data_IF_286979393463
#
_entry.id   IF_286979393463
#
_cell.length_a   1.000
_cell.length_b   1.000
_cell.length_c   1.000
_cell.angle_alpha   90.00
_cell.angle_beta   90.00
_cell.angle_gamma   90.00
#
_symmetry.space_group_name_H-M   'P 1'
#
loop_
_entity.id
_entity.type
_entity.pdbx_description
1 polymer ?
#
# COMPACT_ATOMS: atom_id res chain seq x y z
N UNK A 1 -20.96 -0.76 -20.29
CA UNK A 1 -19.98 -1.46 -19.67
C UNK A 1 -20.06 -2.57 -19.66
N UNK A 2 -18.46 -3.05 -19.65
CA UNK A 2 -18.26 -4.80 -18.68
C UNK A 2 -18.81 -4.58 -17.39
N UNK A 3 -19.36 -5.38 -16.64
CA UNK A 3 -19.95 -5.43 -15.32
C UNK A 3 -18.20 -5.47 -14.44
N UNK A 4 -17.77 -4.70 -14.00
CA UNK A 4 -16.47 -4.78 -12.88
C UNK A 4 -17.20 -5.12 -11.55
N UNK A 5 -16.98 -6.03 -11.18
CA UNK A 5 -17.53 -6.71 -9.63
C UNK A 5 -16.92 -6.49 -8.64
N UNK A 6 -15.33 -6.48 -8.30
CA UNK A 6 -14.50 -6.09 -7.64
C UNK A 6 -13.32 -5.50 -7.70
N UNK A 7 -12.96 -4.39 -6.96
CA UNK A 7 -11.75 -3.78 -7.04
C UNK A 7 -10.42 -4.62 -6.90
N UNK A 8 -9.23 -4.55 -7.60
CA UNK A 8 -8.50 -5.68 -7.62
C UNK A 8 -7.15 -4.90 -7.29
N UNK A 9 -6.10 -4.57 -5.81
CA UNK A 9 -5.16 -4.03 -5.50
C UNK A 9 -4.10 -5.02 -5.49
N UNK A 10 -2.54 -4.69 -5.77
CA UNK A 10 -1.56 -5.42 -5.38
C UNK A 10 -1.14 -4.73 -4.21
N UNK A 11 -0.91 -5.08 -3.05
CA UNK A 11 -0.07 -4.35 -2.11
C UNK A 11 1.80 -5.25 -2.07
N UNK A 12 2.63 -4.60 -2.39
CA UNK A 12 4.04 -4.71 -2.34
C UNK A 12 4.11 -3.88 -0.70
N UNK A 13 5.93 -4.11 -0.75
CA UNK A 13 6.77 -3.91 -0.19
C UNK A 13 7.30 -4.90 0.85
N UNK A 14 8.66 -4.42 1.67
CA UNK A 14 9.32 -4.79 2.05
C UNK A 14 8.55 -6.03 3.40
N UNK A 15 9.38 -7.03 3.91
CA UNK A 15 8.98 -8.13 4.64
C UNK A 15 8.83 -6.69 6.32
N UNK A 16 7.71 -7.33 7.02
CA UNK A 16 7.18 -6.27 8.26
C UNK A 16 7.01 -5.07 7.53
N UNK A 17 6.70 -4.52 6.62
CA UNK A 17 6.21 -2.87 5.91
C UNK A 17 5.20 -2.93 5.88
N UNK A 18 3.79 -3.52 6.92
CA UNK A 18 2.73 -3.10 7.22
C UNK A 18 1.52 -3.41 6.45
N UNK A 19 1.60 -4.08 5.29
CA UNK A 19 0.83 -4.54 4.46
C UNK A 19 -0.09 -5.16 4.35
N UNK A 20 -0.31 -6.11 5.76
CA UNK A 20 -1.33 -6.87 5.93
C UNK A 20 -2.19 -5.65 6.93
N UNK A 21 -1.80 -4.85 7.69
CA UNK A 21 -2.40 -4.06 8.46
C UNK A 21 -3.06 -3.07 7.72
N UNK A 22 -2.61 -2.74 6.41
CA UNK A 22 -3.27 -1.39 5.41
C UNK A 22 -4.55 -2.08 5.04
N UNK A 23 -4.34 -3.65 4.94
CA UNK A 23 -5.33 -4.31 4.06
C UNK A 23 -6.94 -4.27 5.46
N UNK A 24 -6.27 -4.80 6.38
CA UNK A 24 -7.24 -4.91 7.47
C UNK A 24 -7.96 -3.62 7.89
N UNK A 25 -7.17 -2.65 7.78
CA UNK A 25 -7.74 -1.18 8.05
C UNK A 25 -8.81 -0.66 7.08
N UNK A 26 -8.03 -0.87 5.66
CA UNK A 26 -9.42 -0.50 4.65
C UNK A 26 -10.56 -1.04 4.23
N UNK A 27 -10.57 -2.62 5.46
CA UNK A 27 -11.87 -2.83 5.24
C UNK A 27 -12.51 -3.09 6.75
N UNK A 28 -11.78 -1.87 7.18
CA UNK A 28 -12.52 -1.57 8.10
C UNK A 28 -12.92 -2.88 9.73
N UNK A 29 -11.90 -3.47 9.43
CA UNK A 29 -11.70 -5.28 10.07
C UNK A 29 -10.56 -5.58 10.32
N UNK A 30 -11.01 -6.32 11.99
CA UNK A 30 -9.45 -6.86 12.43
C UNK A 30 -9.50 -8.70 12.00
N UNK A 31 -10.70 -8.76 11.23
CA UNK A 31 -11.04 -10.18 10.48
C UNK A 31 -9.84 -10.65 9.78
N UNK A 32 -9.13 -12.27 9.51
CA UNK A 32 -8.31 -12.35 8.99
C UNK A 32 -8.75 -12.85 7.59
N UNK A 33 -8.14 -12.17 5.85
CA UNK A 33 -8.38 -12.65 4.98
C UNK A 33 -8.93 -14.34 4.68
N UNK A 34 -9.72 -14.45 3.56
CA UNK A 34 -10.32 -15.76 3.62
C UNK A 34 -9.39 -15.48 1.95
N UNK A 35 -8.62 -16.84 1.68
CA UNK A 35 -7.74 -16.68 0.67
C UNK A 35 -8.38 -17.63 -0.43
N UNK A 36 -7.93 -17.19 -2.16
CA UNK A 36 -8.50 -18.27 -2.61
C UNK A 36 -7.41 -18.27 -3.44
N UNK A 37 -7.27 -19.44 -4.45
CA UNK A 37 -6.42 -19.82 -5.31
C UNK A 37 -6.92 -19.10 -6.48
N UNK A 38 -6.03 -19.22 -7.77
CA UNK A 38 -6.41 -18.52 -9.19
C UNK A 38 -7.99 -19.38 -9.94
N UNK A 39 -8.25 -20.32 -9.49
CA UNK A 39 -9.24 -21.10 -10.05
C UNK A 39 -10.27 -20.81 -9.10
N UNK A 40 -10.38 -19.67 -7.65
CA UNK A 40 -11.54 -19.51 -7.18
C UNK A 40 -12.05 -20.51 -6.02
N UNK A 41 -10.55 -21.58 -5.32
CA UNK A 41 -10.87 -22.72 -4.57
C UNK A 41 -10.37 -21.91 -3.24
N UNK A 42 -11.41 -22.19 -2.15
CA UNK A 42 -10.62 -21.57 -0.71
C UNK A 42 -9.89 -22.16 -0.14
N UNK A 43 -8.60 -21.67 0.01
CA UNK A 43 -7.34 -22.18 0.82
C UNK A 43 -7.41 -21.85 2.59
N UNK A 44 -7.02 -23.26 2.99
CA UNK A 44 -6.99 -23.43 4.47
C UNK A 44 -5.54 -21.69 4.87
N UNK A 45 -6.33 -21.04 5.37
CA UNK A 45 -5.22 -19.98 6.41
C UNK A 45 -4.14 -20.38 6.89
N UNK A 46 -4.42 -21.76 7.40
CA UNK A 46 -3.42 -22.29 7.98
C UNK A 46 -1.57 -22.07 7.83
N UNK A 47 -1.80 -21.91 6.34
CA UNK A 47 -0.70 -22.59 5.50
C UNK A 47 -0.02 -21.01 5.18
N UNK A 48 -0.51 -20.51 4.93
CA UNK A 48 -0.69 -18.69 4.46
C UNK A 48 -0.45 -17.82 5.76
N UNK A 49 -0.23 -17.83 7.24
CA UNK A 49 -0.49 -17.03 7.82
C UNK A 49 0.66 -16.97 8.81
N UNK A 50 1.43 -16.44 8.33
CA UNK A 50 2.56 -15.73 9.54
C UNK A 50 2.30 -16.04 11.05
N UNK A 51 2.59 -17.44 11.14
CA UNK A 51 3.03 -17.93 12.56
C UNK A 51 4.74 -17.80 12.68
N UNK A 52 5.68 -16.82 12.40
CA UNK A 52 6.72 -16.27 12.84
C UNK A 52 7.95 -17.25 11.19
N UNK A 53 7.32 -18.19 10.42
CA UNK A 53 7.85 -19.00 9.34
C UNK A 53 6.68 -18.74 8.44
N UNK A 54 7.54 -18.76 7.37
CA UNK A 54 7.46 -18.49 5.91
C UNK A 54 6.46 -19.38 5.22
N UNK A 55 4.88 -18.85 5.22
CA UNK A 55 3.94 -20.06 4.91
C UNK A 55 4.40 -19.89 3.13
N UNK A 56 3.72 -20.71 3.03
CA UNK A 56 3.31 -20.85 1.37
C UNK A 56 3.00 -19.76 0.86
N UNK A 57 3.39 -18.55 0.40
CA UNK A 57 2.63 -17.35 -0.27
C UNK A 57 3.01 -17.18 -1.76
N UNK A 58 1.71 -17.34 -2.19
CA UNK A 58 1.33 -16.79 -4.09
C UNK A 58 1.57 -15.72 -4.24
N UNK A 59 1.57 -14.98 -5.16
CA UNK A 59 1.10 -13.41 -5.36
C UNK A 59 -0.27 -13.87 -6.47
N UNK A 60 -0.44 -14.47 -6.77
CA UNK A 60 -1.60 -15.07 -7.37
C UNK A 60 -2.85 -15.28 -6.56
N UNK A 61 -2.84 -15.82 -5.10
CA UNK A 61 -3.71 -15.83 -4.57
C UNK A 61 -4.55 -14.56 -4.17
N UNK A 62 -5.68 -14.63 -4.23
CA UNK A 62 -6.56 -13.56 -3.99
C UNK A 62 -6.92 -13.31 -2.06
N UNK A 63 -6.94 -12.41 -1.72
CA UNK A 63 -7.65 -11.99 -0.26
C UNK A 63 -8.29 -11.28 -0.46
N UNK A 64 -9.38 -11.97 0.10
CA UNK A 64 -10.82 -11.35 0.36
C UNK A 64 -11.22 -11.62 1.87
N UNK A 65 -11.96 -10.10 2.16
CA UNK A 65 -12.58 -9.81 3.87
C UNK A 65 -13.63 -9.56 3.22
N UNK A 66 -14.62 -10.78 4.36
CA UNK A 66 -16.01 -10.58 4.55
C UNK A 66 -16.57 -9.91 4.88
N UNK A 67 -16.04 -8.53 5.47
CA UNK A 67 -16.43 -7.13 5.92
C UNK A 67 -16.59 -6.15 4.64
N UNK A 68 -16.10 -6.56 3.34
CA UNK A 68 -15.61 -5.65 2.20
C UNK A 68 -15.54 -6.49 0.94
N UNK A 69 -16.31 -7.48 0.66
CA UNK A 69 -16.40 -8.32 -0.27
C UNK A 69 -15.75 -7.60 -1.63
N UNK A 70 -15.94 -6.29 -2.02
CA UNK A 70 -16.07 -5.73 -3.06
C UNK A 70 -14.40 -5.53 -3.56
N UNK A 71 -13.41 -5.68 -2.23
CA UNK A 71 -11.83 -5.48 -2.36
C UNK A 71 -11.34 -7.72 -2.40
N UNK A 72 -10.38 -7.24 -4.16
CA UNK A 72 -9.86 -8.52 -3.69
C UNK A 72 -8.33 -7.82 -3.87
N UNK A 73 -7.44 -8.25 -2.76
CA UNK A 73 -6.16 -8.14 -2.78
C UNK A 73 -5.63 -8.59 -3.42
N UNK A 74 -4.11 -8.68 -3.40
CA UNK A 74 -2.77 -9.41 -3.79
C UNK A 74 -1.82 -9.03 -2.54
N UNK A 75 -1.09 -9.72 -2.76
CA UNK A 75 0.11 -9.95 -1.20
C UNK A 75 1.56 -10.44 -2.14
N UNK A 76 2.60 -9.17 -2.02
CA UNK A 76 3.64 -9.68 -2.52
C UNK A 76 4.06 -9.96 -1.23
N UNK A 77 4.57 -11.05 -1.05
CA UNK A 77 5.93 -12.34 0.08
C UNK A 77 6.80 -10.88 -0.13
N UNK A 78 7.29 -10.46 0.97
CA UNK A 78 7.90 -9.21 0.65
C UNK A 78 9.11 -9.40 -0.12
N UNK A 79 9.49 -8.92 -0.89
CA UNK A 79 10.97 -9.16 -1.62
C UNK A 79 12.12 -8.13 -1.09
N UNK A 80 13.03 -8.53 -0.85
CA UNK A 80 14.40 -8.25 -0.37
C UNK A 80 15.34 -8.42 -1.48
N UNK A 81 16.63 -7.14 -1.26
CA UNK A 81 18.00 -7.66 -2.10
C UNK A 81 18.61 -8.86 -2.49
N UNK A 82 18.47 -9.66 -2.93
CA UNK A 82 19.16 -10.84 -3.15
C UNK A 82 18.29 -11.88 -3.65
N UNK A 83 17.05 -11.81 -3.72
CA UNK A 83 16.16 -12.61 -3.93
C UNK A 83 15.36 -12.25 -5.19
N UNK A 84 16.28 -13.30 -6.14
CA UNK A 84 15.99 -12.78 -7.82
C UNK A 84 14.73 -13.31 -8.27
N UNK A 85 14.84 -14.57 -8.02
CA UNK A 85 13.60 -15.33 -8.66
C UNK A 85 12.12 -15.23 -7.85
N UNK A 86 12.44 -14.16 -6.81
CA UNK A 86 11.10 -13.74 -5.83
C UNK A 86 10.34 -12.54 -6.80
N UNK A 87 11.74 -11.61 -7.00
CA UNK A 87 11.12 -10.65 -8.04
C UNK A 87 10.79 -10.91 -9.24
N UNK A 88 11.52 -11.74 -9.76
CA UNK A 88 11.03 -12.24 -11.72
C UNK A 88 9.54 -12.68 -11.42
N UNK A 89 8.92 -13.35 -10.16
CA UNK A 89 7.76 -13.83 -10.22
C UNK A 89 6.92 -13.00 -10.00
N UNK A 90 7.32 -12.08 -9.07
CA UNK A 90 6.33 -10.67 -8.95
C UNK A 90 6.10 -9.89 -9.75
N UNK A 91 7.40 -9.89 -11.09
CA UNK A 91 7.63 -8.89 -12.34
C UNK A 91 6.41 -9.46 -13.25
N UNK A 92 6.54 -10.27 -13.31
CA UNK A 92 5.44 -11.42 -14.65
C UNK A 92 4.41 -11.48 -13.89
N UNK A 93 3.90 -11.70 -12.78
CA UNK A 93 3.14 -11.13 -12.37
C UNK A 93 1.85 -9.76 -12.43
N UNK A 94 3.17 -9.05 -12.14
CA UNK A 94 2.86 -7.53 -12.38
C UNK A 94 2.62 -7.48 -14.12
N UNK A 95 3.02 -7.41 -15.01
CA UNK A 95 3.20 -7.91 -16.37
C UNK A 95 1.97 -8.14 -16.91
N UNK A 96 1.44 -9.81 -16.42
CA UNK A 96 0.72 -10.36 -16.49
C UNK A 96 -0.70 -9.89 -16.29
N UNK A 97 -0.94 -9.45 -15.35
CA UNK A 97 -2.26 -8.87 -14.47
C UNK A 97 -2.51 -7.41 -15.16
N UNK A 98 -1.41 -6.57 -15.46
CA UNK A 98 -1.60 -5.55 -16.09
C UNK A 98 -1.83 -5.74 -17.64
N UNK A 99 -1.38 -6.29 -18.30
CA UNK A 99 -1.62 -6.41 -20.10
C UNK A 99 -3.41 -7.34 -19.46
N UNK A 100 -3.56 -8.01 -18.78
CA UNK A 100 -4.57 -8.80 -18.67
C UNK A 100 -6.40 -7.84 -19.67
N UNK A 101 -6.73 -8.13 -20.46
CA UNK A 101 -7.92 -7.54 -21.49
C UNK A 101 -9.19 -8.20 -20.46
N UNK A 102 -9.46 -8.60 -19.59
CA UNK A 102 -10.68 -9.15 -18.57
C UNK A 102 -9.90 -7.96 -17.09
N UNK A 103 -11.10 -6.68 -17.24
CA UNK A 103 -10.72 -5.83 -16.17
C UNK A 103 -11.12 -6.28 -14.90
N UNK A 104 -11.89 -7.83 -14.83
CA UNK A 104 -12.49 -8.66 -13.37
C UNK A 104 -10.79 -9.57 -13.28
N UNK A 105 -10.02 -9.83 -13.98
CA UNK A 105 -8.80 -10.40 -13.62
C UNK A 105 -7.31 -9.32 -13.16
N UNK A 106 -7.61 -8.20 -14.54
CA UNK A 106 -6.48 -7.03 -14.00
C UNK A 106 -6.53 -6.38 -12.63
N UNK A 107 -5.25 -6.54 -12.46
CA UNK A 107 -4.89 -4.95 -10.60
C UNK A 107 -5.25 -3.86 -11.39
N UNK A 108 -6.26 -3.04 -10.62
CA UNK A 108 -6.18 -2.35 -11.00
C UNK A 108 -5.34 -0.66 -9.98
N UNK A 109 -4.89 -0.80 -9.31
CA UNK A 109 -3.80 -0.32 -8.35
C UNK A 109 -2.67 -0.82 -8.10
N UNK A 110 -1.66 -0.23 -7.91
CA UNK A 110 -0.13 -1.13 -7.13
C UNK A 110 -0.23 -0.19 -6.25
N UNK A 111 -0.09 -0.66 -4.46
CA UNK A 111 -0.06 0.08 -3.52
C UNK A 111 1.43 -0.41 -2.95
N UNK A 112 2.77 0.73 -2.87
CA UNK A 112 3.62 -0.20 -3.18
C UNK A 112 4.40 1.02 -1.80
N UNK A 113 4.44 -0.32 -0.38
CA UNK A 113 4.57 0.13 0.99
C UNK A 113 6.47 0.00 1.42
N UNK A 114 6.50 1.52 1.66
CA UNK A 114 7.62 1.84 2.02
C UNK A 114 7.95 2.08 3.52
N UNK A 115 8.56 1.32 4.56
CA UNK A 115 8.21 1.62 6.39
C UNK A 115 8.52 2.64 6.58
N UNK A 116 8.82 3.59 7.13
CA UNK A 116 9.26 4.46 7.95
C UNK A 116 10.16 4.06 9.12
N UNK A 117 10.29 3.21 9.84
CA UNK A 117 11.03 2.72 10.55
C UNK A 117 12.45 2.00 10.55
N UNK A 118 12.93 2.34 8.87
CA UNK A 118 14.18 2.27 8.39
C UNK A 118 14.40 3.39 8.09
N UNK A 119 14.10 4.50 8.21
CA UNK A 119 14.51 5.86 7.33
C UNK A 119 15.72 5.99 6.75
N UNK A 120 16.81 5.24 6.88
CA UNK A 120 18.18 5.37 6.19
C UNK A 120 18.19 4.50 5.16
N UNK A 121 17.14 3.69 4.95
CA UNK A 121 16.93 2.16 3.85
C UNK A 121 15.45 2.74 3.14
N UNK A 122 14.93 3.91 3.36
CA UNK A 122 13.88 4.13 2.48
C UNK A 122 13.81 3.69 1.00
N UNK A 123 14.75 4.05 0.20
CA UNK A 123 14.76 3.25 -1.39
C UNK A 123 16.25 2.70 -1.47
N UNK A 124 15.97 1.28 -1.85
CA UNK A 124 17.26 0.40 -1.60
C UNK A 124 17.12 -0.20 -2.83
N UNK A 125 18.36 -1.46 -2.82
CA UNK A 125 18.27 -1.57 -4.57
C UNK A 125 16.80 -2.35 -5.02
N UNK A 126 16.24 -2.80 -4.01
CA UNK A 126 15.10 -3.50 -4.62
C UNK A 126 14.25 -2.64 -5.25
N UNK A 127 13.63 -1.52 -4.07
CA UNK A 127 13.02 -0.77 -4.55
C UNK A 127 13.13 -0.44 -6.20
N UNK A 128 14.38 0.28 -6.37
CA UNK A 128 14.98 0.54 -7.89
C UNK A 128 14.66 -0.30 -8.35
N UNK A 129 15.03 -1.48 -8.49
CA UNK A 129 15.14 -2.55 -9.55
C UNK A 129 13.28 -2.49 -10.08
N UNK A 130 12.72 -2.37 -9.23
CA UNK A 130 11.13 -2.63 -9.65
C UNK A 130 10.74 -1.17 -10.43
N UNK A 131 11.15 -0.09 -9.64
CA UNK A 131 10.67 0.94 -10.71
C UNK A 131 11.40 1.39 -11.92
N UNK A 132 12.59 0.53 -12.36
CA UNK A 132 13.75 0.55 -13.28
C UNK A 132 13.42 -0.41 -14.59
N UNK A 133 12.61 -1.58 -13.71
CA UNK A 133 12.55 -2.62 -14.52
C UNK A 133 11.04 -3.49 -14.50
N UNK A 134 10.27 -2.96 -13.52
CA UNK A 134 8.77 -3.75 -13.93
C UNK A 134 7.32 -2.46 -14.64
N UNK A 135 7.59 -2.70 -15.61
CA UNK A 135 6.52 -2.16 -16.69
C UNK A 135 5.10 -2.26 -16.25
N UNK A 136 4.74 -1.41 -15.39
CA UNK A 136 3.11 -1.44 -15.07
C UNK A 136 1.86 -0.97 -15.83
N UNK A 137 2.28 -0.43 -17.08
CA UNK A 137 1.48 -0.38 -18.26
C UNK A 137 0.75 0.69 -17.99
N UNK A 138 -0.32 0.25 -17.59
CA UNK A 138 -1.97 0.97 -17.36
C UNK A 138 -2.16 1.39 -15.87
N UNK A 139 -1.20 0.66 -14.81
CA UNK A 139 -1.83 0.54 -13.58
C UNK A 139 -0.85 1.43 -13.03
N UNK A 140 -1.40 2.41 -12.17
CA UNK A 140 -0.98 3.07 -11.11
C UNK A 140 -0.19 2.74 -10.16
N UNK A 141 1.05 3.34 -9.68
CA UNK A 141 1.83 2.64 -8.41
C UNK A 141 1.37 4.25 -7.65
N UNK A 142 1.05 3.67 -6.44
CA UNK A 142 0.98 4.60 -5.31
C UNK A 142 1.78 4.18 -4.39
N UNK A 143 3.21 5.33 -3.85
CA UNK A 143 3.75 4.80 -2.73
C UNK A 143 3.50 5.40 -1.52
N UNK A 144 3.09 4.30 -0.42
CA UNK A 144 2.75 4.29 1.05
C UNK A 144 3.78 4.46 1.66
N UNK A 145 3.89 5.96 2.47
CA UNK A 145 4.88 5.76 3.63
C UNK A 145 4.33 5.18 5.01
N UNK A 146 4.78 4.21 5.21
CA UNK A 146 3.86 3.13 6.27
C UNK A 146 5.00 3.38 7.51
N UNK A 147 4.19 3.40 8.53
CA UNK A 147 4.80 3.42 9.86
C UNK A 147 5.22 4.41 10.13
N UNK A 148 4.77 5.98 9.76
CA UNK A 148 5.43 7.03 9.55
C UNK A 148 5.10 7.64 11.32
N UNK A 149 4.52 7.24 12.07
CA UNK A 149 4.19 7.33 13.58
C UNK A 149 5.87 7.00 14.31
N UNK A 150 6.66 6.22 13.71
CA UNK A 150 7.98 5.58 14.15
C UNK A 150 9.03 7.05 13.98
N UNK A 151 8.53 7.91 13.41
CA UNK A 151 9.58 9.09 13.01
C UNK A 151 9.35 10.13 14.67
N UNK A 152 8.34 10.30 15.26
CA UNK A 152 7.88 10.45 16.31
C UNK A 152 9.47 10.49 17.55
N UNK A 153 10.27 8.82 17.27
CA UNK A 153 11.06 8.54 18.07
C UNK A 153 12.50 9.55 17.44
N UNK A 154 12.36 9.20 16.28
CA UNK A 154 13.44 10.08 15.64
C UNK A 154 13.67 11.74 15.45
N UNK A 155 12.46 11.84 16.05
CA UNK A 155 12.08 13.14 16.36
C UNK A 155 13.09 13.57 17.57
N UNK A 156 12.40 12.73 18.34
CA UNK A 156 12.58 13.42 20.16
C UNK A 156 14.43 13.08 20.01
N UNK A 157 14.75 11.95 19.70
CA UNK A 157 16.37 11.69 19.66
C UNK A 157 17.19 12.82 18.97
N UNK A 158 16.63 13.64 17.80
CA UNK A 158 17.28 14.57 17.23
C UNK A 158 17.17 16.31 18.21
N UNK A 159 16.08 16.28 18.76
CA UNK A 159 15.73 17.19 19.56
C UNK A 159 16.96 17.20 21.12
N UNK A 160 16.93 16.07 21.43
CA UNK A 160 17.48 15.99 22.47
C UNK A 160 19.15 16.23 22.39
N UNK A 161 19.52 15.48 21.09
CA UNK A 161 20.65 16.19 20.22
C UNK A 161 20.82 17.52 20.32
N UNK A 162 19.85 18.31 20.06
CA UNK A 162 20.26 19.38 19.85
C UNK A 162 20.15 20.04 20.76
N UNK A 163 19.81 19.40 22.26
CA UNK A 163 19.58 19.80 23.58
C UNK A 163 18.57 20.73 24.22
N UNK A 164 17.39 19.94 23.98
CA UNK A 164 16.12 20.66 24.09
C UNK A 164 15.86 20.08 25.49
N UNK A 165 15.10 20.32 26.20
CA UNK A 165 14.45 20.03 27.59
C UNK A 165 13.16 18.79 26.77
N UNK A 166 12.86 17.73 27.76
CA UNK A 166 11.59 16.84 27.43
C UNK A 166 10.10 17.47 27.72
N UNK A 167 10.67 18.14 28.95
CA UNK A 167 9.53 18.58 29.55
C UNK A 167 8.57 19.37 28.58
N UNK A 168 7.35 19.41 28.42
CA UNK A 168 6.35 20.46 27.65
C UNK A 168 7.26 20.38 26.36
N UNK A 169 8.09 19.82 25.66
CA UNK A 169 8.36 19.81 24.06
C UNK A 169 7.45 19.29 23.41
N UNK A 170 6.28 18.96 23.57
CA UNK A 170 5.21 18.26 22.68
C UNK A 170 5.29 18.71 21.20
N UNK A 171 4.82 19.79 21.13
CA UNK A 171 4.22 20.26 20.07
C UNK A 171 5.41 20.60 19.14
N UNK A 172 6.76 20.43 19.71
CA UNK A 172 7.69 20.44 18.87
C UNK A 172 8.40 18.98 18.57
N UNK A 173 8.06 18.11 19.46
CA UNK A 173 8.17 16.25 18.67
C UNK A 173 7.24 16.63 17.38
N UNK A 174 5.69 17.04 17.74
CA UNK A 174 5.09 17.26 16.50
C UNK A 174 5.49 18.15 15.13
N UNK A 175 6.43 19.06 15.42
CA UNK A 175 6.59 19.71 14.54
C UNK A 175 7.80 19.06 13.64
N UNK A 176 9.10 18.98 14.82
CA UNK A 176 10.07 18.22 14.45
C UNK A 176 9.64 16.53 13.45
N UNK A 177 8.71 16.20 13.87
CA UNK A 177 8.18 14.76 13.43
C UNK A 177 7.63 15.20 11.60
N UNK A 178 7.10 16.01 11.76
CA UNK A 178 6.43 16.81 10.29
C UNK A 178 7.40 17.16 9.06
N UNK A 179 8.32 17.69 9.79
CA UNK A 179 9.73 17.87 9.38
C UNK A 179 10.52 16.67 8.38
N UNK A 180 10.31 16.00 9.48
CA UNK A 180 11.60 14.58 9.20
C UNK A 180 10.55 13.49 7.86
N UNK A 181 9.05 13.77 8.02
CA UNK A 181 8.05 13.41 7.09
C UNK A 181 8.70 13.93 6.04
N UNK A 182 8.64 15.45 5.55
CA UNK A 182 8.62 15.80 4.72
C UNK A 182 9.84 15.97 4.02
N UNK A 183 11.18 15.92 4.73
CA UNK A 183 12.62 15.70 4.13
C UNK A 183 12.24 14.58 3.71
N UNK A 184 11.91 13.03 4.23
CA UNK A 184 12.03 11.69 3.72
C UNK A 184 11.10 11.34 2.49
N UNK A 185 9.99 11.82 2.53
CA UNK A 185 9.08 12.49 1.42
C UNK A 185 9.99 12.89 -0.22
N UNK A 186 9.99 14.18 0.52
CA UNK A 186 11.11 15.09 -1.03
C UNK A 186 12.49 13.83 -1.06
N UNK A 187 13.18 13.00 -0.39
CA UNK A 187 14.03 12.30 -0.85
C UNK A 187 13.46 10.70 -1.24
N UNK A 188 12.59 10.51 -1.02
CA UNK A 188 11.67 9.28 -1.64
C UNK A 188 11.43 10.02 -3.30
N UNK A 189 10.73 10.96 -3.38
CA UNK A 189 9.73 11.67 -4.55
C UNK A 189 11.36 11.96 -5.57
N UNK A 190 12.33 12.47 -5.07
CA UNK A 190 13.71 12.79 -5.78
C UNK A 190 14.06 11.34 -6.18
N UNK A 191 14.51 10.24 -5.52
CA UNK A 191 15.35 8.90 -6.07
C UNK A 191 14.05 7.73 -7.13
N UNK A 192 13.07 8.14 -6.66
CA UNK A 192 11.97 7.07 -7.09
C UNK A 192 11.60 8.12 -8.59
N UNK A 193 11.54 9.18 -8.87
CA UNK A 193 11.21 10.30 -9.31
C UNK A 193 12.08 10.23 -10.72
N UNK A 194 13.66 9.54 -10.77
CA UNK A 194 14.56 9.49 -11.38
C UNK A 194 14.54 7.99 -11.94
N UNK A 195 13.60 6.87 -11.90
CA UNK A 195 13.71 5.98 -12.14
C UNK A 195 12.43 5.78 -13.77
N UNK A 196 12.78 4.57 -14.40
CA UNK A 196 11.99 5.01 -15.74
C UNK A 196 10.63 4.69 -15.18
N UNK A 197 9.70 4.09 -14.06
CA UNK A 197 8.63 3.95 -14.18
C UNK A 197 8.17 4.61 -12.67
N UNK A 198 7.95 6.22 -12.92
CA UNK A 198 7.91 6.66 -11.40
C UNK A 198 6.31 6.76 -10.93
N UNK A 199 6.18 6.50 -9.62
CA UNK A 199 4.86 6.25 -8.88
C UNK A 199 4.17 7.47 -9.21
N UNK A 200 3.04 7.41 -9.38
CA UNK A 200 2.07 8.59 -9.20
C UNK A 200 1.47 9.27 -8.74
N UNK A 201 1.71 8.44 -6.99
CA UNK A 201 0.98 8.95 -6.17
C UNK A 201 2.05 8.87 -4.69
N UNK A 202 1.82 9.78 -3.34
CA UNK A 202 2.44 9.18 -2.32
C UNK A 202 1.26 9.72 -1.31
N UNK A 203 1.68 8.52 -0.24
CA UNK A 203 0.30 8.64 0.72
C UNK A 203 0.79 8.46 2.12
N UNK A 204 1.24 9.57 3.00
CA UNK A 204 1.42 8.88 4.25
C UNK A 204 0.87 8.21 5.29
N UNK A 205 1.24 7.15 6.05
CA UNK A 205 -0.02 6.59 7.00
C UNK A 205 0.54 6.43 8.13
N UNK A 206 -0.07 6.73 9.37
CA UNK A 206 0.44 6.45 10.24
C UNK A 206 -0.59 5.94 11.42
N UNK A 207 0.12 5.37 12.32
CA UNK A 207 -1.20 4.60 13.11
C UNK A 207 -2.18 3.75 12.48
N UNK A 208 -1.92 2.60 11.68
CA UNK A 208 -2.80 1.88 10.94
C UNK A 208 -3.17 0.83 12.03
N UNK A 209 -2.98 0.63 13.09
CA UNK A 209 -2.77 -0.58 14.06
C UNK A 209 -3.75 -0.24 14.89
N UNK A 210 -4.62 1.17 14.88
CA UNK A 210 -5.59 1.80 15.62
C UNK A 210 -6.72 1.84 15.21
N UNK A 211 -7.85 1.72 15.56
CA UNK A 211 -8.83 1.54 14.96
C UNK A 211 -9.58 3.20 14.64
N UNK A 212 -8.94 3.88 15.42
CA UNK A 212 -9.53 5.57 14.71
C UNK A 212 -8.68 5.94 13.76
N UNK A 213 -7.43 5.25 13.10
CA UNK A 213 -6.60 5.35 11.87
C UNK A 213 -7.61 5.66 10.47
N UNK A 214 -7.41 6.85 9.89
CA UNK A 214 -7.83 7.63 8.63
C UNK A 214 -6.85 7.00 7.50
N UNK A 215 -7.89 6.06 6.48
CA UNK A 215 -7.64 5.43 5.27
C UNK A 215 -8.22 6.59 4.09
N UNK A 216 -8.89 7.97 4.45
CA UNK A 216 -10.18 8.43 3.65
C UNK A 216 -8.90 9.45 2.55
N UNK A 217 -7.59 9.49 2.86
CA UNK A 217 -6.34 10.12 2.33
C UNK A 217 -5.81 9.21 0.88
N UNK A 218 -5.66 7.47 1.62
CA UNK A 218 -5.75 6.44 0.87
C UNK A 218 -6.51 6.21 -0.43
N UNK A 219 -7.73 6.65 -0.24
CA UNK A 219 -8.65 6.13 -1.10
C UNK A 219 -9.13 7.23 -2.04
N UNK A 220 -8.93 8.92 -1.51
CA UNK A 220 -9.16 9.59 -2.46
C UNK A 220 -7.79 10.14 -3.45
N UNK A 221 -6.09 9.68 -3.06
CA UNK A 221 -5.57 9.63 -3.77
C UNK A 221 -5.82 8.22 -4.73
N UNK A 222 -5.91 7.49 -4.51
CA UNK A 222 -6.67 5.84 -5.32
C UNK A 222 -7.63 6.10 -6.49
N UNK A 223 -8.65 7.28 -5.92
CA UNK A 223 -9.49 7.44 -6.98
C UNK A 223 -9.43 8.44 -7.92
N UNK A 224 -8.31 9.76 -7.22
CA UNK A 224 -8.01 10.58 -8.04
C UNK A 224 -6.79 10.23 -9.17
N UNK A 225 -6.00 8.95 -9.15
CA UNK A 225 -4.81 8.68 -10.28
C UNK A 225 -5.80 7.47 -11.01
N UNK A 226 -6.70 7.08 -10.80
CA UNK A 226 -7.15 5.88 -11.69
C UNK A 226 -7.77 6.62 -13.33
N UNK A 227 -7.04 5.99 -13.93
CA UNK A 227 -7.57 6.70 -15.55
C UNK A 227 -9.19 6.88 -16.20
N UNK A 228 -9.46 5.59 -15.50
CA UNK A 228 -10.82 5.35 -15.97
C UNK A 228 -11.92 5.51 -15.06
N UNK A 229 -13.00 5.94 -15.53
CA UNK A 229 -14.15 6.39 -14.63
C UNK A 229 -14.99 5.18 -14.12
N UNK A 230 -14.66 4.07 -14.97
CA UNK A 230 -15.24 3.09 -13.83
C UNK A 230 -14.82 2.44 -13.17
N UNK A 231 -13.26 2.42 -12.73
CA UNK A 231 -12.60 1.74 -12.07
C UNK A 231 -12.61 2.91 -10.79
N UNK A 232 -13.29 4.21 -10.86
CA UNK A 232 -13.34 5.38 -9.78
C UNK A 232 -14.78 4.83 -9.17
N UNK A 233 -15.31 5.13 -10.02
CA UNK A 233 -17.20 4.76 -9.50
C UNK A 233 -16.69 3.40 -8.55
N UNK A 234 -16.52 2.30 -9.32
CA UNK A 234 -16.04 1.09 -8.46
C UNK A 234 -15.54 1.03 -7.14
N UNK A 235 -14.41 1.99 -7.12
CA UNK A 235 -13.73 1.66 -6.08
C UNK A 235 -14.72 2.69 -4.63
N UNK A 236 -15.45 4.05 -4.98
CA UNK A 236 -16.26 4.38 -4.28
C UNK A 236 -17.32 3.58 -3.72
N UNK A 237 -18.00 3.04 -4.96
CA UNK A 237 -19.31 2.25 -4.41
C UNK A 237 -18.62 0.69 -3.42
N UNK A 238 -17.18 0.41 -3.60
CA UNK A 238 -16.59 -0.45 -2.83
C UNK A 238 -16.33 0.17 -1.17
N UNK A 239 -16.40 1.15 -1.07
CA UNK A 239 -16.37 2.07 0.03
C UNK A 239 -17.55 2.29 0.69
N UNK A 240 -17.97 1.47 1.26
CA UNK A 240 -19.23 1.29 1.94
C UNK A 240 -19.07 2.31 3.26
N UNK A 241 -18.08 2.94 3.84
CA UNK A 241 -18.14 3.72 4.94
C UNK A 241 -17.39 5.05 4.77
N UNK A 242 -17.14 5.34 3.90
CA UNK A 242 -16.44 6.42 3.43
C UNK A 242 -17.96 7.59 2.96
N UNK A 243 -18.64 7.85 3.75
CA UNK A 243 -19.88 9.25 3.03
C UNK A 243 -18.91 10.40 2.80
N UNK A 244 -18.35 10.68 3.37
CA UNK A 244 -17.61 11.81 2.87
C UNK A 244 -16.85 11.66 1.38
N UNK A 245 -16.16 10.57 0.44
CA UNK A 245 -15.41 10.28 -0.63
C UNK A 245 -17.32 10.10 -1.40
N UNK A 246 -18.68 9.10 -1.05
CA UNK A 246 -19.60 9.30 -1.93
C UNK A 246 -20.17 10.43 -1.82
N UNK A 247 -20.16 11.44 -1.28
CA UNK A 247 -20.85 12.89 -1.15
C UNK A 247 -19.78 13.88 -2.46
N UNK A 248 -18.68 13.55 -1.96
CA UNK A 248 -17.42 14.70 -2.57
C UNK A 248 -17.45 14.08 -4.57
N UNK A 249 -17.85 12.97 -4.77
CA UNK A 249 -18.00 12.45 -6.51
C UNK A 249 -19.33 11.83 -6.73
N UNK A 250 -20.53 12.24 -5.80
CA UNK A 250 -21.82 12.40 -6.10
C UNK A 250 -22.03 13.94 -6.52
N UNK A 251 -21.36 15.05 -6.18
CA UNK A 251 -21.63 16.40 -6.63
C UNK A 251 -21.02 16.74 -7.83
N UNK A 252 -20.01 16.27 -8.50
CA UNK A 252 -19.48 16.63 -9.40
C UNK A 252 -20.35 15.68 -10.80
N UNK A 253 -21.72 15.54 -10.90
CA UNK A 253 -22.57 14.58 -11.88
C UNK A 253 -22.62 15.76 -13.06
#
# INVERSE_FOLDING_TARGET
MKNIKRFRILVMGRANAGKTTILQRVCNSTEKPEIFDGEGNKIDGAVVQGTSTRGYHNIENELMFKSNPGFVFHDSCGFEAGAAEEFDQMKDFVIDRAATVRVNERIHVIWFCIPMTENCRTVTAAEQKFFNQCDTGHVPVIVLLTKADALSLDAFQELEDEGWEIEGAQEKIVEKERELLEKWLAHIKHELGRCKFPPKGYVSLQRMDQESADCSSLMQCTANILNEEGLQRLLISTQQSSIALCVQYAVHQ
#
